data_IF_321896918739
#
_entry.id   IF_321896918739
#
_cell.length_a   1.000
_cell.length_b   1.000
_cell.length_c   1.000
_cell.angle_alpha   90.00
_cell.angle_beta   90.00
_cell.angle_gamma   90.00
#
_symmetry.space_group_name_H-M   'P 1'
#
loop_
_entity.id
_entity.type
_entity.pdbx_description
1 polymer ?
#
# COMPACT_ATOMS: atom_id res chain seq x y z
N UNK A 1 -12.70 -5.27 -11.59
CA UNK A 1 -11.83 -5.75 -12.22
C UNK A 1 -10.03 -6.36 -11.62
N UNK A 2 -10.28 -7.65 -11.14
CA UNK A 2 -9.01 -7.74 -10.44
C UNK A 2 -7.72 -8.13 -11.74
N UNK A 3 -6.64 -7.21 -10.99
CA UNK A 3 -5.43 -7.23 -11.50
C UNK A 3 -5.10 -8.61 -11.18
N UNK A 4 -3.84 -9.15 -12.58
CA UNK A 4 -2.88 -10.40 -12.09
C UNK A 4 -1.71 -9.49 -12.32
N UNK A 5 -0.76 -9.95 -12.01
CA UNK A 5 0.55 -9.72 -12.21
C UNK A 5 1.93 -10.26 -11.63
N UNK A 6 2.85 -10.54 -12.07
CA UNK A 6 3.85 -11.47 -11.48
C UNK A 6 5.13 -9.66 -11.61
N UNK A 7 5.62 -9.61 -10.69
CA UNK A 7 7.44 -9.32 -10.13
C UNK A 7 8.45 -9.91 -10.07
N UNK A 8 9.24 -9.35 -10.91
CA UNK A 8 10.21 -10.56 -11.44
C UNK A 8 11.74 -9.38 -10.81
N UNK A 9 12.73 -10.64 -10.34
CA UNK A 9 13.42 -9.72 -9.88
C UNK A 9 13.78 -9.42 -8.62
N UNK A 10 12.67 -9.25 -7.93
CA UNK A 10 12.72 -8.53 -6.06
C UNK A 10 13.35 -9.34 -5.51
N UNK A 11 13.85 -9.03 -4.37
CA UNK A 11 14.33 -9.59 -2.97
C UNK A 11 12.94 -9.29 -2.13
N UNK A 12 12.70 -10.28 -1.43
CA UNK A 12 11.49 -10.82 -0.54
C UNK A 12 12.28 -9.85 0.45
N UNK A 13 11.78 -9.39 1.80
CA UNK A 13 12.22 -8.97 2.90
C UNK A 13 12.86 -9.99 3.57
N UNK A 14 14.52 -9.00 3.99
CA UNK A 14 15.20 -9.91 4.61
C UNK A 14 16.07 -11.11 3.72
N UNK A 15 15.30 -11.50 2.83
CA UNK A 15 16.30 -12.36 1.52
C UNK A 15 17.46 -11.64 0.67
N UNK A 16 18.30 -13.18 0.81
CA UNK A 16 19.77 -12.30 -0.17
C UNK A 16 19.44 -12.41 -1.60
N UNK A 17 18.86 -13.50 -2.07
CA UNK A 17 18.24 -14.15 -3.63
C UNK A 17 17.13 -13.21 -4.12
N UNK A 18 16.79 -13.12 -5.12
CA UNK A 18 16.13 -12.30 -6.14
C UNK A 18 14.94 -13.44 -6.27
N UNK A 19 13.78 -13.34 -6.30
CA UNK A 19 12.68 -13.93 -6.39
C UNK A 19 11.92 -13.23 -7.13
N UNK A 20 10.65 -14.38 -7.76
CA UNK A 20 9.31 -13.55 -8.49
C UNK A 20 7.98 -13.60 -7.58
N UNK A 21 7.49 -12.88 -7.61
CA UNK A 21 6.04 -12.70 -6.71
C UNK A 21 4.82 -12.81 -7.76
N UNK A 22 4.12 -13.62 -7.80
CA UNK A 22 2.70 -13.50 -8.81
C UNK A 22 1.87 -13.39 -7.73
N UNK A 23 0.60 -11.92 -8.24
CA UNK A 23 -0.38 -11.33 -7.57
C UNK A 23 -1.41 -11.71 -8.30
N UNK A 24 -2.53 -12.65 -7.79
CA UNK A 24 -3.59 -12.73 -9.11
C UNK A 24 -5.22 -12.68 -8.05
N UNK A 25 -5.85 -12.11 -8.10
CA UNK A 25 -7.43 -12.05 -7.86
C UNK A 25 -7.12 -11.41 -6.27
N UNK A 26 -6.35 -10.72 -5.81
CA UNK A 26 -5.97 -9.90 -4.94
C UNK A 26 -5.01 -10.69 -3.51
N UNK A 27 -4.53 -12.34 -4.22
CA UNK A 27 -3.81 -13.58 -3.45
C UNK A 27 -2.23 -13.29 -4.07
N UNK A 28 -1.84 -13.77 -3.63
CA UNK A 28 -0.33 -14.02 -3.97
C UNK A 28 0.19 -15.24 -4.17
N UNK A 29 -0.18 -15.79 -5.46
CA UNK A 29 -0.06 -17.34 -6.15
C UNK A 29 -1.18 -16.75 -7.23
N UNK A 30 -1.20 -17.82 -8.28
CA UNK A 30 -1.80 -17.57 -9.76
C UNK A 30 -1.30 -17.28 -11.01
N UNK A 31 -2.54 -17.21 -11.89
CA UNK A 31 -1.71 -17.19 -13.29
C UNK A 31 -2.15 -15.41 -13.08
N UNK A 32 -0.70 -14.95 -14.40
CA UNK A 32 -0.98 -13.45 -14.51
C UNK A 32 -0.89 -13.00 -15.62
N UNK A 33 -1.44 -12.15 -16.28
CA UNK A 33 -1.19 -11.33 -17.26
C UNK A 33 0.14 -10.24 -17.76
N UNK A 34 0.13 -9.44 -16.59
CA UNK A 34 1.08 -8.25 -16.56
C UNK A 34 2.80 -9.11 -15.78
N UNK A 35 3.68 -8.05 -16.36
CA UNK A 35 4.96 -8.49 -15.74
C UNK A 35 5.71 -7.38 -15.47
N UNK A 36 6.23 -7.35 -14.23
CA UNK A 36 7.07 -6.18 -13.73
C UNK A 36 8.19 -6.24 -13.28
N UNK A 37 9.32 -5.94 -13.86
CA UNK A 37 10.48 -6.55 -13.82
C UNK A 37 11.45 -5.44 -12.85
N UNK A 38 11.99 -5.72 -11.49
CA UNK A 38 12.23 -5.04 -10.12
C UNK A 38 13.47 -5.64 -9.85
N UNK A 39 14.20 -5.14 -10.57
CA UNK A 39 15.82 -5.75 -10.97
C UNK A 39 16.06 -4.60 -9.39
N UNK A 40 17.09 -5.13 -8.51
CA UNK A 40 17.55 -4.19 -7.44
C UNK A 40 16.94 -3.69 -6.22
N UNK A 41 15.02 -4.22 -6.50
CA UNK A 41 14.72 -4.03 -5.29
C UNK A 41 14.02 -4.90 -4.34
N UNK A 42 13.40 -4.20 -3.37
CA UNK A 42 13.11 -5.28 -2.37
C UNK A 42 11.73 -4.81 -1.40
N UNK A 43 11.30 -6.17 -1.45
CA UNK A 43 9.56 -6.41 -1.45
C UNK A 43 9.42 -6.22 0.19
N UNK A 44 8.37 -5.57 0.59
CA UNK A 44 7.88 -5.60 1.57
C UNK A 44 6.17 -5.65 2.15
N UNK A 45 5.87 -6.48 2.98
CA UNK A 45 4.55 -6.29 3.14
C UNK A 45 4.04 -4.67 3.50
N UNK A 46 2.75 -4.41 2.69
CA UNK A 46 2.53 -3.04 3.60
C UNK A 46 3.26 -2.30 4.66
N UNK A 47 2.72 -0.89 4.38
CA UNK A 47 3.26 -0.51 5.63
C UNK A 47 1.95 -0.10 6.55
N UNK A 48 2.54 -0.14 7.90
CA UNK A 48 0.92 -0.13 8.78
C UNK A 48 1.28 1.54 9.54
N UNK A 49 0.97 2.41 9.60
CA UNK A 49 1.16 3.68 10.49
C UNK A 49 0.09 3.81 11.70
N UNK A 50 0.55 3.65 12.19
CA UNK A 50 -0.81 3.94 14.13
C UNK A 50 -1.17 5.05 14.30
N UNK A 51 -0.06 6.47 13.70
CA UNK A 51 -0.77 7.64 14.21
C UNK A 51 -0.79 8.78 13.24
N UNK A 52 -1.95 9.03 12.52
CA UNK A 52 -2.14 9.37 11.26
C UNK A 52 -3.22 10.68 11.42
N UNK A 53 -3.06 11.46 10.63
CA UNK A 53 -4.49 12.62 11.12
C UNK A 53 -4.82 12.89 9.52
N UNK A 54 -5.94 12.16 9.17
CA UNK A 54 -6.90 12.02 8.39
C UNK A 54 -7.86 13.39 8.68
N UNK A 55 -8.06 14.69 7.99
CA UNK A 55 -8.22 16.17 8.51
C UNK A 55 -9.82 16.53 8.26
N UNK A 56 -10.58 15.16 7.84
CA UNK A 56 -11.93 15.05 7.97
C UNK A 56 -12.64 14.01 8.77
N UNK A 57 -13.54 14.49 9.61
CA UNK A 57 -14.72 15.95 9.31
C UNK A 57 -13.86 17.30 10.00
N UNK A 58 -14.36 18.55 9.77
CA UNK A 58 -13.82 19.76 10.40
C UNK A 58 -12.83 20.36 10.06
N UNK A 59 -11.99 19.68 9.08
CA UNK A 59 -10.38 20.20 8.73
C UNK A 59 -10.47 19.85 6.79
N UNK A 60 -11.37 19.61 6.54
CA UNK A 60 -11.36 19.00 4.79
C UNK A 60 -10.71 20.44 4.29
N UNK A 61 -10.26 21.52 4.90
CA UNK A 61 -9.49 22.13 4.23
C UNK A 61 -8.12 22.70 3.92
N UNK A 62 -7.37 21.43 4.71
CA UNK A 62 -6.14 20.91 5.19
C UNK A 62 -6.22 19.92 4.31
N UNK A 63 -7.02 18.75 4.10
CA UNK A 63 -7.10 17.64 3.42
C UNK A 63 -8.24 16.58 3.67
N UNK A 64 -8.91 16.26 2.64
CA UNK A 64 -9.66 15.11 3.00
C UNK A 64 -9.59 13.72 3.32
N UNK A 65 -10.25 12.88 3.42
CA UNK A 65 -9.99 11.42 3.72
C UNK A 65 -9.78 11.02 2.01
N UNK A 66 -10.23 10.54 1.17
CA UNK A 66 -9.67 10.50 -0.12
C UNK A 66 -8.01 10.99 -0.48
N UNK A 67 -7.82 12.36 -0.25
CA UNK A 67 -6.79 12.86 -0.55
C UNK A 67 -5.82 12.51 0.76
N UNK A 68 -6.06 12.50 1.02
CA UNK A 68 -4.67 11.51 2.55
C UNK A 68 -4.90 10.29 2.59
N UNK A 69 -6.03 9.17 1.77
CA UNK A 69 -5.69 7.81 1.53
C UNK A 69 -4.95 7.86 0.73
N UNK A 70 -5.15 8.49 -0.55
CA UNK A 70 -3.91 8.40 -2.00
C UNK A 70 -2.86 8.87 -1.40
N UNK A 71 -2.41 9.57 -0.53
CA UNK A 71 -1.30 10.36 -0.05
C UNK A 71 -0.60 8.65 0.38
N UNK A 72 -1.78 8.46 1.59
CA UNK A 72 -1.15 6.64 2.17
C UNK A 72 -0.90 5.65 1.08
N UNK A 73 -1.37 5.41 0.31
CA UNK A 73 -0.78 4.45 -0.69
C UNK A 73 -0.02 4.46 -1.61
N UNK A 74 -0.05 5.61 -2.36
CA UNK A 74 1.46 6.28 -2.82
C UNK A 74 2.28 5.87 -2.09
N UNK A 75 2.75 6.22 -0.91
CA UNK A 75 3.72 5.90 0.15
C UNK A 75 3.86 4.64 0.22
N UNK A 76 3.11 3.21 0.04
CA UNK A 76 3.32 2.43 0.17
C UNK A 76 2.30 2.00 1.67
N UNK A 77 1.63 2.38 2.40
CA UNK A 77 0.73 2.15 3.21
C UNK A 77 -0.81 1.71 3.03
N UNK A 78 -0.82 0.06 3.68
CA UNK A 78 -1.85 -0.55 3.46
C UNK A 78 -2.52 -0.35 4.62
N UNK A 79 -2.50 -0.07 5.77
CA UNK A 79 -3.33 0.37 7.35
C UNK A 79 -2.66 1.29 7.78
N UNK A 80 -3.62 2.46 8.34
CA UNK A 80 -3.32 3.58 8.83
C UNK A 80 -4.19 3.72 9.92
N UNK A 81 -4.05 4.41 11.31
CA UNK A 81 -4.83 4.36 12.48
C UNK A 81 -5.36 6.19 12.39
N UNK A 82 -5.68 6.57 12.09
CA UNK A 82 -6.72 7.47 12.74
C UNK A 82 -6.66 8.16 13.50
N UNK A 83 -5.89 9.52 14.25
CA UNK A 83 -6.25 10.12 15.58
C UNK A 83 -7.60 10.88 15.76
N UNK A 84 -8.22 10.75 17.01
CA UNK A 84 -9.43 11.54 16.97
C UNK A 84 -9.90 12.97 16.94
N UNK A 85 -8.80 13.64 17.30
CA UNK A 85 -8.84 15.29 17.29
C UNK A 85 -9.82 15.60 16.37
N UNK A 86 -10.74 15.37 15.67
CA UNK A 86 -11.31 15.80 14.74
C UNK A 86 -12.95 16.71 15.00
N UNK A 87 -13.62 17.07 14.22
CA UNK A 87 -14.44 18.41 14.69
C UNK A 87 -16.15 17.46 13.28
N UNK A 88 -16.69 16.99 14.41
CA UNK A 88 -17.17 16.10 15.46
C UNK A 88 -16.26 15.35 15.81
N UNK A 89 -15.53 14.45 16.78
CA UNK A 89 -14.83 13.65 17.34
C UNK A 89 -15.62 12.64 16.78
N UNK A 90 -14.74 11.29 16.06
CA UNK A 90 -15.62 10.09 16.07
C UNK A 90 -16.03 9.59 16.66
#
# INVERSE_FOLDING_TARGET
MTMSFIVKGCKINGQASATDIVVSGGVIDGAYDTVFEFDNCAVFPGFVDVHVHLREPGFSYKETIETGSKACAHGGYTTVCSMPNLNPVP
#
